data_IF_857213092388
#
_entry.id   IF_857213092388
#
_cell.length_a   1.000
_cell.length_b   1.000
_cell.length_c   1.000
_cell.angle_alpha   90.00
_cell.angle_beta   90.00
_cell.angle_gamma   90.00
#
_symmetry.space_group_name_H-M   'P 1'
#
loop_
_entity.id
_entity.type
_entity.pdbx_description
1 polymer ?
#
# COMPACT_ATOMS: atom_id res chain seq x y z
N UNK A 1 23.56 10.72 -7.88
CA UNK A 1 25.19 10.09 -8.46
C UNK A 1 24.66 8.48 -8.95
N UNK A 2 25.46 8.70 -10.56
CA UNK A 2 24.95 6.95 -11.40
C UNK A 2 26.03 6.31 -10.42
N UNK A 3 25.17 4.80 -10.84
CA UNK A 3 25.81 4.07 -10.08
C UNK A 3 26.95 3.35 -11.05
N UNK A 4 27.94 3.29 -10.65
CA UNK A 4 29.60 2.51 -10.95
C UNK A 4 29.32 0.98 -11.61
N UNK A 5 28.46 0.11 -10.58
CA UNK A 5 28.20 -1.04 -11.27
C UNK A 5 27.00 -1.46 -11.19
N UNK A 6 25.80 -2.18 -11.38
CA UNK A 6 24.77 -2.59 -11.65
C UNK A 6 24.96 -4.03 -11.73
N UNK A 7 23.85 -4.85 -11.01
CA UNK A 7 23.58 -5.91 -11.10
C UNK A 7 22.02 -6.36 -11.88
N UNK A 8 22.35 -7.01 -12.64
CA UNK A 8 20.37 -7.54 -13.65
C UNK A 8 20.22 -8.43 -13.64
N UNK A 9 21.20 -9.58 -13.10
CA UNK A 9 20.82 -10.71 -12.66
C UNK A 9 21.93 -11.23 -11.65
N UNK A 10 21.99 -12.78 -11.24
CA UNK A 10 22.85 -13.32 -10.41
C UNK A 10 24.47 -12.86 -10.55
N UNK A 11 24.81 -11.98 -9.89
CA UNK A 11 26.43 -11.64 -10.25
C UNK A 11 27.14 -11.32 -8.80
N UNK A 12 28.55 -12.18 -8.96
CA UNK A 12 29.80 -12.25 -7.85
C UNK A 12 30.37 -11.23 -8.02
N UNK A 13 30.50 -10.62 -7.16
CA UNK A 13 31.55 -9.66 -7.19
C UNK A 13 32.57 -9.40 -6.15
N UNK A 14 34.07 -8.98 -6.18
CA UNK A 14 34.84 -8.61 -5.12
C UNK A 14 35.34 -7.48 -4.55
N UNK A 15 34.60 -6.70 -3.75
CA UNK A 15 34.45 -5.18 -3.65
C UNK A 15 35.08 -5.26 -2.20
N UNK A 16 36.71 -4.43 -2.02
CA UNK A 16 37.71 -3.92 -0.91
C UNK A 16 37.72 -5.50 -0.10
N UNK A 17 38.44 -6.77 -1.10
CA UNK A 17 38.55 -8.14 -0.84
C UNK A 17 37.60 -8.24 -0.15
N UNK A 18 36.55 -8.28 0.07
CA UNK A 18 35.23 -9.08 0.21
C UNK A 18 34.73 -9.52 -0.67
N UNK A 19 34.00 -11.15 -0.87
CA UNK A 19 33.52 -11.48 -2.10
C UNK A 19 31.71 -11.76 -2.00
N UNK A 20 31.05 -10.90 -2.71
CA UNK A 20 29.90 -10.46 -2.25
C UNK A 20 29.10 -11.23 -3.66
N UNK A 21 28.02 -11.91 -3.39
CA UNK A 21 27.17 -12.08 -4.36
C UNK A 21 25.89 -11.38 -4.22
N UNK A 22 25.03 -11.34 -5.18
CA UNK A 22 24.33 -10.11 -5.28
C UNK A 22 23.05 -10.47 -6.44
N UNK A 23 22.22 -10.86 -5.45
CA UNK A 23 20.51 -11.22 -6.53
C UNK A 23 19.55 -10.08 -6.45
N UNK A 24 19.31 -9.97 -7.67
CA UNK A 24 17.73 -9.19 -7.67
C UNK A 24 16.81 -9.82 -6.84
N UNK A 25 16.09 -8.84 -6.40
CA UNK A 25 15.33 -9.19 -5.16
C UNK A 25 13.90 -8.46 -5.09
N UNK A 26 13.20 -7.81 -6.45
CA UNK A 26 12.33 -6.86 -6.06
C UNK A 26 11.37 -7.14 -4.89
N UNK A 27 11.23 -5.52 -4.03
CA UNK A 27 10.72 -5.63 -2.93
C UNK A 27 9.87 -4.17 -3.10
N UNK A 28 10.46 -3.56 -2.12
CA UNK A 28 9.87 -1.99 -1.87
C UNK A 28 10.00 -1.14 -3.27
N UNK A 29 11.10 -1.54 -3.94
CA UNK A 29 11.36 -0.89 -5.10
C UNK A 29 12.17 -2.15 -6.35
N UNK A 30 11.68 -1.78 -7.63
CA UNK A 30 11.75 -2.93 -8.79
C UNK A 30 13.27 -3.69 -8.70
N UNK A 31 14.18 -2.33 -7.99
CA UNK A 31 16.03 -2.35 -8.52
C UNK A 31 16.03 -2.99 -7.16
N UNK A 32 15.36 -3.07 -6.08
CA UNK A 32 16.34 -3.76 -4.90
C UNK A 32 16.92 -5.04 -5.14
N UNK A 33 18.20 -5.59 -4.44
CA UNK A 33 18.98 -6.58 -4.54
C UNK A 33 19.35 -7.38 -2.86
N UNK A 34 19.30 -8.65 -2.72
CA UNK A 34 19.75 -9.05 -1.56
C UNK A 34 21.52 -8.88 -2.04
N UNK A 35 22.30 -8.44 -0.89
CA UNK A 35 23.85 -9.00 -1.15
C UNK A 35 23.70 -9.96 -0.27
N UNK A 36 24.75 -11.06 -0.38
CA UNK A 36 25.45 -12.57 0.17
C UNK A 36 26.39 -12.20 0.47
N UNK A 37 27.66 -12.17 1.80
CA UNK A 37 28.37 -11.91 2.04
C UNK A 37 29.07 -13.85 2.83
N UNK A 38 29.39 -14.43 2.13
CA UNK A 38 29.99 -16.04 2.39
C UNK A 38 31.10 -15.53 3.41
N UNK A 39 31.85 -14.96 3.05
CA UNK A 39 33.29 -15.03 4.04
C UNK A 39 32.70 -14.38 5.48
N UNK A 40 31.48 -14.17 5.50
CA UNK A 40 30.85 -13.12 7.05
C UNK A 40 29.81 -13.91 7.20
N UNK A 41 29.18 -14.70 6.69
CA UNK A 41 27.84 -15.14 6.94
C UNK A 41 27.05 -14.54 7.01
N UNK A 42 26.49 -13.34 6.42
CA UNK A 42 26.18 -11.74 6.44
C UNK A 42 25.24 -11.64 4.99
N UNK A 43 23.96 -11.60 5.27
CA UNK A 43 23.15 -11.10 4.15
C UNK A 43 22.10 -10.15 4.40
N UNK A 44 22.22 -8.86 3.39
CA UNK A 44 21.93 -7.69 3.78
C UNK A 44 20.62 -7.47 2.50
N UNK A 45 19.81 -7.04 2.69
CA UNK A 45 17.84 -7.57 2.21
C UNK A 45 17.55 -6.42 2.61
N UNK A 46 16.31 -5.87 1.63
CA UNK A 46 15.08 -5.20 1.55
C UNK A 46 13.53 -5.89 1.60
N UNK A 47 13.98 -7.37 2.24
CA UNK A 47 12.32 -8.22 1.98
C UNK A 47 11.64 -8.24 3.40
N UNK A 48 12.51 -8.60 4.40
CA UNK A 48 11.74 -8.83 5.59
C UNK A 48 11.71 -7.26 6.53
N UNK A 49 10.16 -6.98 7.11
CA UNK A 49 10.80 -5.78 7.38
C UNK A 49 10.25 -5.68 9.16
N UNK A 50 10.38 -4.63 9.76
CA UNK A 50 9.97 -5.13 11.27
C UNK A 50 7.96 -4.86 11.42
N UNK A 51 8.25 -5.77 10.56
CA UNK A 51 6.41 -5.16 10.19
C UNK A 51 6.06 -6.08 9.05
N UNK A 52 4.62 -6.47 9.05
CA UNK A 52 3.80 -7.12 7.72
C UNK A 52 4.20 -6.16 6.36
N UNK A 53 5.03 -6.49 5.33
CA UNK A 53 5.31 -5.71 4.11
C UNK A 53 4.02 -5.66 3.14
N UNK A 54 4.25 -4.28 3.17
CA UNK A 54 3.37 -3.64 2.57
C UNK A 54 2.76 -4.37 0.83
N UNK A 55 2.51 -4.68 0.52
CA UNK A 55 1.69 -5.45 -1.18
C UNK A 55 1.30 -4.78 -1.63
N UNK A 56 -0.19 -3.92 -0.87
CA UNK A 56 -0.09 -2.53 -1.45
C UNK A 56 0.39 -1.18 -1.94
N UNK A 57 -0.39 -0.86 -3.60
CA UNK A 57 0.80 0.71 -3.77
C UNK A 57 0.14 1.61 -2.91
N UNK A 58 0.62 2.00 -2.07
CA UNK A 58 -0.47 3.35 -1.44
C UNK A 58 -0.18 4.83 -2.10
N UNK A 59 1.11 4.92 -2.97
CA UNK A 59 1.19 6.14 -3.22
C UNK A 59 1.42 6.48 -4.42
N UNK A 60 0.91 5.54 -5.49
CA UNK A 60 1.43 5.37 -6.96
C UNK A 60 1.84 5.07 -7.88
N UNK A 61 2.76 4.00 -6.61
CA UNK A 61 4.00 3.15 -7.42
C UNK A 61 3.39 1.64 -7.81
N UNK A 62 4.44 0.66 -8.60
CA UNK A 62 3.52 -0.35 -8.87
C UNK A 62 3.02 -0.86 -7.58
N UNK A 63 2.01 -2.66 -7.24
CA UNK A 63 2.14 -3.15 -7.27
C UNK A 63 2.91 -4.05 -6.56
N UNK A 64 3.25 -5.09 -5.70
CA UNK A 64 4.59 -5.49 -4.84
C UNK A 64 4.06 -6.73 -5.10
N UNK A 65 4.22 -7.95 -6.43
CA UNK A 65 3.65 -8.90 -6.42
C UNK A 65 4.32 -9.94 -4.95
N UNK A 66 3.47 -10.43 -4.25
CA UNK A 66 3.49 -11.15 -3.51
C UNK A 66 4.34 -12.44 -4.17
N UNK A 67 4.53 -12.75 -5.05
CA UNK A 67 4.94 -14.16 -5.82
C UNK A 67 6.77 -13.95 -5.64
N UNK A 68 6.49 -12.49 -6.50
CA UNK A 68 8.36 -11.82 -6.50
C UNK A 68 8.71 -11.85 -5.03
N UNK A 69 8.05 -11.40 -3.81
CA UNK A 69 8.56 -11.46 -2.65
C UNK A 69 8.82 -12.84 -1.84
N UNK A 70 7.88 -13.99 -2.01
CA UNK A 70 8.04 -15.50 -1.78
C UNK A 70 9.47 -15.67 -2.25
N UNK A 71 9.89 -15.46 -3.87
CA UNK A 71 11.15 -15.84 -4.55
C UNK A 71 12.65 -15.65 -3.51
N UNK A 72 12.41 -14.46 -3.38
CA UNK A 72 13.31 -13.62 -2.75
C UNK A 72 13.76 -14.06 -1.35
N UNK A 73 12.34 -14.35 -0.55
CA UNK A 73 12.63 -14.96 0.66
C UNK A 73 12.75 -16.08 0.84
N UNK A 74 12.25 -17.59 0.11
CA UNK A 74 12.88 -18.30 -0.05
C UNK A 74 14.54 -18.46 -0.72
N UNK A 75 14.74 -17.27 -1.39
CA UNK A 75 16.35 -17.37 -1.47
C UNK A 75 17.05 -17.15 -0.01
N UNK A 76 16.56 -16.37 0.78
CA UNK A 76 17.12 -15.51 1.70
C UNK A 76 17.22 -16.73 3.06
N UNK A 77 16.44 -17.18 3.13
CA UNK A 77 16.19 -18.30 3.93
C UNK A 77 17.05 -19.44 3.83
N UNK A 78 17.50 -19.97 2.37
CA UNK A 78 17.90 -20.91 1.98
C UNK A 78 20.08 -20.17 1.95
N UNK A 79 20.08 -18.64 2.36
CA UNK A 79 21.54 -19.05 2.14
C UNK A 79 22.10 -19.07 3.71
N UNK A 80 21.59 -19.69 4.41
CA UNK A 80 22.11 -20.18 5.92
C UNK A 80 22.74 -18.66 6.76
N UNK A 81 22.46 -18.03 6.87
CA UNK A 81 22.97 -16.64 6.88
C UNK A 81 23.23 -16.54 8.69
N UNK A 82 24.70 -16.21 8.95
CA UNK A 82 24.88 -16.26 10.31
C UNK A 82 24.18 -14.86 10.93
N UNK A 83 24.05 -14.00 10.03
CA UNK A 83 23.59 -12.62 10.36
C UNK A 83 22.92 -11.78 9.56
N UNK A 84 21.76 -11.32 9.61
CA UNK A 84 20.96 -10.44 8.89
C UNK A 84 20.69 -9.27 8.84
N UNK A 85 21.13 -8.17 8.11
CA UNK A 85 21.05 -6.66 7.91
C UNK A 85 19.62 -6.31 7.11
N UNK A 86 19.28 -5.35 7.47
CA UNK A 86 18.31 -4.90 6.54
C UNK A 86 18.28 -3.47 6.11
N UNK A 87 17.20 -3.12 5.36
CA UNK A 87 17.14 -1.64 5.33
C UNK A 87 16.90 -0.75 6.08
N UNK A 88 15.73 -1.51 6.60
CA UNK A 88 14.60 -1.83 8.01
C UNK A 88 15.12 -2.35 8.94
N UNK A 89 15.27 -1.92 10.36
CA UNK A 89 14.91 -2.58 11.63
C UNK A 89 16.22 -3.33 11.97
N UNK A 90 16.23 -3.93 13.12
CA UNK A 90 17.42 -4.27 13.68
C UNK A 90 17.90 -5.62 13.34
N UNK A 91 19.32 -5.62 12.81
CA UNK A 91 20.12 -6.99 12.51
C UNK A 91 19.48 -8.16 13.35
N UNK A 92 19.47 -9.18 12.63
CA UNK A 92 19.35 -10.21 13.29
C UNK A 92 20.59 -11.48 13.97
N UNK A 93 21.02 -11.76 14.68
CA UNK A 93 22.21 -12.87 14.42
C UNK A 93 21.93 -14.17 15.34
N UNK A 94 21.77 -15.02 14.50
CA UNK A 94 21.96 -17.20 14.65
C UNK A 94 20.92 -17.23 13.56
N UNK A 95 21.44 -18.19 12.62
CA UNK A 95 21.18 -18.56 11.77
C UNK A 95 19.67 -19.52 11.86
N UNK A 96 19.70 -20.10 12.67
CA UNK A 96 18.51 -21.21 12.72
C UNK A 96 17.01 -19.96 13.26
N UNK A 97 17.86 -18.82 13.99
CA UNK A 97 16.54 -18.09 14.26
C UNK A 97 15.71 -16.89 13.01
N UNK A 98 17.27 -16.86 11.88
CA UNK A 98 17.18 -16.20 10.82
C UNK A 98 16.52 -17.05 9.93
N UNK A 99 16.44 -18.16 9.94
CA UNK A 99 15.84 -19.37 8.44
C UNK A 99 14.69 -19.22 9.37
N UNK A 100 14.34 -18.96 10.25
CA UNK A 100 12.84 -19.65 10.97
C UNK A 100 11.97 -18.49 10.63
N UNK A 101 12.47 -17.12 11.36
CA UNK A 101 11.63 -16.05 11.53
C UNK A 101 11.21 -15.95 9.52
N UNK A 102 12.64 -15.42 9.14
CA UNK A 102 12.37 -15.41 7.03
C UNK A 102 11.02 -16.23 6.84
N UNK A 103 11.36 -17.81 6.71
CA UNK A 103 10.04 -18.83 6.62
C UNK A 103 8.78 -18.23 7.08
N UNK A 104 8.71 -17.87 8.31
CA UNK A 104 7.65 -17.21 8.92
C UNK A 104 6.50 -15.91 8.16
N UNK A 105 7.78 -15.24 8.01
CA UNK A 105 7.68 -14.40 7.28
C UNK A 105 6.80 -14.43 6.14
N UNK A 106 7.91 -15.19 5.00
CA UNK A 106 7.53 -15.96 3.58
C UNK A 106 6.25 -16.94 3.70
N UNK A 107 6.30 -17.19 4.74
CA UNK A 107 4.70 -18.28 4.58
C UNK A 107 3.42 -17.44 5.05
N UNK A 108 3.67 -16.09 5.76
CA UNK A 108 2.16 -15.17 5.96
C UNK A 108 1.74 -14.72 4.76
N UNK A 109 2.93 -13.98 3.49
CA UNK A 109 2.91 -13.57 2.17
C UNK A 109 2.19 -14.71 1.77
N UNK A 110 2.58 -16.04 1.16
CA UNK A 110 1.91 -17.07 0.82
C UNK A 110 0.42 -17.44 1.29
N UNK A 111 0.05 -17.29 2.68
CA UNK A 111 -1.13 -17.60 3.10
C UNK A 111 -2.31 -16.34 2.65
N UNK A 112 -1.75 -15.13 2.44
CA UNK A 112 -2.85 -13.95 2.34
C UNK A 112 -2.91 -14.47 0.69
N UNK A 113 -1.92 -14.73 -0.35
CA UNK A 113 -1.81 -15.05 -1.92
C UNK A 113 -2.77 -15.84 -1.96
N UNK A 114 -2.98 -17.38 -1.20
CA UNK A 114 -3.26 -18.36 -1.33
C UNK A 114 -4.71 -17.99 -0.85
N UNK A 115 -4.87 -17.69 0.08
CA UNK A 115 -6.33 -17.73 0.30
C UNK A 115 -6.90 -16.86 -0.46
N UNK A 116 -6.29 -15.57 -1.26
CA UNK A 116 -6.78 -14.33 -1.96
C UNK A 116 -7.25 -14.95 -3.12
N UNK A 117 -6.58 -16.01 -3.86
CA UNK A 117 -6.56 -16.93 -4.86
C UNK A 117 -7.17 -17.62 -4.64
N UNK A 118 -7.73 -18.37 -3.27
CA UNK A 118 -8.77 -19.12 -3.57
C UNK A 118 -9.98 -18.73 -2.86
N UNK A 119 -10.47 -17.56 -2.56
CA UNK A 119 -11.78 -17.10 -2.09
C UNK A 119 -12.16 -15.99 -3.39
N UNK A 120 -11.21 -15.80 -4.22
CA UNK A 120 -11.69 -15.39 -5.63
C UNK A 120 -12.02 -16.45 -6.73
N UNK A 121 -11.26 -17.59 -6.61
CA UNK A 121 -12.53 -18.45 -7.86
C UNK A 121 -13.50 -18.66 -7.07
N UNK A 122 -13.84 -18.17 -5.66
CA UNK A 122 -15.24 -18.48 -5.22
C UNK A 122 -16.39 -17.62 -5.46
N UNK A 123 -15.85 -16.65 -6.39
CA UNK A 123 -16.80 -15.36 -6.34
C UNK A 123 -16.58 -13.72 -5.50
N UNK A 124 -15.73 -13.97 -4.60
CA UNK A 124 -15.75 -13.30 -3.60
C UNK A 124 -15.33 -11.98 -4.26
N UNK A 125 -15.61 -10.64 -3.85
CA UNK A 125 -15.40 -9.55 -4.19
C UNK A 125 -14.01 -8.55 -3.43
N UNK A 126 -13.19 -7.83 -3.34
CA UNK A 126 -12.34 -7.28 -2.95
C UNK A 126 -12.64 -7.21 -1.33
N UNK A 127 -14.06 -5.76 -1.19
CA UNK A 127 -14.33 -6.15 0.59
C UNK A 127 -15.01 -7.33 1.13
N UNK A 128 -15.21 -8.01 0.28
CA UNK A 128 -15.87 -9.74 0.53
C UNK A 128 -14.32 -10.56 1.40
N UNK A 129 -13.38 -10.37 0.56
CA UNK A 129 -12.15 -10.74 0.66
C UNK A 129 -11.50 -10.38 2.19
N UNK A 130 -11.20 -9.00 2.13
CA UNK A 130 -10.94 -8.14 3.29
C UNK A 130 -11.83 -8.47 4.32
N UNK A 131 -13.31 -8.56 4.75
CA UNK A 131 -13.82 -9.33 6.06
C UNK A 131 -13.64 -10.80 6.62
N UNK A 132 -13.23 -11.93 4.88
CA UNK A 132 -13.52 -12.93 4.96
C UNK A 132 -11.59 -13.22 5.50
N UNK A 133 -10.35 -12.53 5.16
CA UNK A 133 -8.91 -13.26 5.33
C UNK A 133 -8.27 -12.56 6.67
N UNK A 134 -8.29 -13.21 7.55
CA UNK A 134 -7.39 -12.86 8.63
C UNK A 134 -6.08 -13.51 8.50
N UNK A 135 -5.22 -12.85 9.30
CA UNK A 135 -3.94 -13.73 9.63
C UNK A 135 -3.84 -14.26 10.78
N UNK A 136 -3.60 -16.12 10.90
CA UNK A 136 -4.15 -16.40 11.80
C UNK A 136 -2.50 -16.75 12.66
N UNK A 137 -3.35 -16.76 13.71
CA UNK A 137 -2.19 -16.09 15.15
C UNK A 137 -1.10 -16.62 15.31
N UNK A 138 -0.72 -18.05 14.52
CA UNK A 138 0.70 -18.37 14.40
C UNK A 138 1.70 -17.16 13.31
N UNK A 139 1.19 -16.23 12.97
CA UNK A 139 1.49 -15.47 12.11
C UNK A 139 1.98 -13.90 13.19
N UNK A 140 0.00 -13.47 13.59
CA UNK A 140 -0.13 -12.05 13.91
C UNK A 140 0.66 -12.10 15.01
N UNK A 141 1.19 -13.27 15.69
CA UNK A 141 1.77 -13.14 17.13
C UNK A 141 3.18 -12.55 17.13
N UNK A 142 3.82 -12.92 15.89
CA UNK A 142 5.24 -12.72 15.51
C UNK A 142 5.13 -11.04 15.10
N UNK A 143 6.43 -10.46 16.13
CA UNK A 143 6.68 -9.40 16.10
C UNK A 143 7.31 -8.69 14.65
N UNK A 144 7.62 -9.70 13.61
CA UNK A 144 7.54 -9.44 12.21
C UNK A 144 7.07 -8.81 11.38
N UNK A 145 5.43 -9.59 12.14
CA UNK A 145 4.54 -9.85 11.28
C UNK A 145 3.25 -8.90 11.64
N UNK A 146 3.29 -8.22 13.07
CA UNK A 146 2.09 -6.75 13.27
C UNK A 146 2.02 -6.01 11.86
N UNK A 147 1.12 -5.77 11.82
CA UNK A 147 0.30 -4.87 11.39
C UNK A 147 0.21 -3.59 11.20
N UNK A 148 1.33 -3.08 11.47
CA UNK A 148 1.57 -1.69 11.90
C UNK A 148 2.41 -0.68 10.57
N UNK A 149 2.18 -1.35 9.38
CA UNK A 149 2.33 -0.97 7.98
C UNK A 149 1.93 -1.47 7.13
N UNK A 150 1.95 -2.75 6.74
CA UNK A 150 1.18 -3.34 6.17
C UNK A 150 0.17 -4.05 6.45
N UNK A 151 -1.64 -4.04 6.06
CA UNK A 151 -2.32 -4.89 6.85
C UNK A 151 -3.25 -5.71 5.36
N UNK A 152 -3.15 -7.09 6.47
CA UNK A 152 -4.04 -8.18 5.60
C UNK A 152 -5.06 -7.40 4.64
N UNK A 153 -5.98 -6.77 4.95
CA UNK A 153 -7.51 -6.50 4.27
C UNK A 153 -7.13 -5.66 3.28
N UNK A 154 -6.02 -4.68 3.43
CA UNK A 154 -5.60 -4.14 1.73
C UNK A 154 -5.12 -4.92 0.84
N UNK A 155 -3.82 -5.77 1.75
CA UNK A 155 -3.23 -6.28 0.82
C UNK A 155 -4.07 -7.75 -0.34
N UNK A 156 -5.08 -8.18 0.60
CA UNK A 156 -5.98 -9.33 -0.13
C UNK A 156 -6.42 -8.45 -1.15
N UNK A 157 -7.08 -7.42 -1.05
CA UNK A 157 -7.61 -6.57 -2.31
C UNK A 157 -6.85 -6.28 -3.53
N UNK A 158 -5.15 -5.51 -3.22
CA UNK A 158 -4.46 -5.47 -3.80
C UNK A 158 -4.00 -6.76 -4.72
N UNK A 159 -3.79 -7.76 -4.35
CA UNK A 159 -3.47 -9.10 -4.60
C UNK A 159 -4.94 -9.23 -5.56
N UNK A 160 -5.58 -9.32 -5.51
CA UNK A 160 -7.50 -9.85 -6.31
C UNK A 160 -7.11 -8.43 -7.74
N UNK A 161 -6.44 -7.38 -7.19
CA UNK A 161 -6.93 -6.52 -8.29
C UNK A 161 -5.42 -6.37 -9.46
N UNK A 162 -4.58 -6.99 -8.72
CA UNK A 162 -3.07 -7.30 -9.44
C UNK A 162 -3.68 -8.56 -10.44
N UNK A 163 -4.40 -9.43 -10.53
CA UNK A 163 -4.62 -10.57 -10.85
C UNK A 163 -5.85 -10.13 -12.02
N UNK A 164 -6.85 -9.23 -11.65
CA UNK A 164 -8.03 -9.07 -12.28
C UNK A 164 -7.83 -7.49 -12.51
N UNK A 165 -7.01 -6.50 -12.64
CA UNK A 165 -7.77 -5.68 -12.81
C UNK A 165 -8.82 -4.83 -12.10
N UNK A 166 -9.14 -3.49 -12.14
CA UNK A 166 -10.29 -2.61 -11.74
C UNK A 166 -11.61 -3.88 -11.48
N UNK A 167 -11.69 -4.16 -12.53
CA UNK A 167 -13.10 -4.97 -12.70
C UNK A 167 -13.05 -6.51 -11.86
N UNK A 168 -14.10 -6.34 -11.08
CA UNK A 168 -14.09 -7.42 -9.98
C UNK A 168 -15.28 -8.63 -10.59
N UNK A 169 -15.85 -8.47 -11.69
CA UNK A 169 -17.30 -9.42 -12.12
C UNK A 169 -18.09 -8.86 -11.88
N UNK A 170 -18.88 -7.95 -11.38
CA UNK A 170 -19.72 -7.58 -10.90
C UNK A 170 -20.24 -5.90 -12.08
N UNK A 171 -21.03 -5.86 -13.07
CA UNK A 171 -21.49 -5.12 -14.21
C UNK A 171 -21.96 -3.68 -13.79
N UNK A 172 -22.24 -3.89 -12.14
CA UNK A 172 -23.00 -2.27 -11.95
C UNK A 172 -21.86 -1.61 -11.38
N UNK A 173 -20.25 -2.25 -11.23
CA UNK A 173 -19.03 -1.72 -11.19
C UNK A 173 -18.14 -0.85 -12.05
N UNK A 174 -19.19 -1.58 -13.59
CA UNK A 174 -18.44 -1.16 -15.15
C UNK A 174 -19.28 0.18 -14.99
N UNK A 175 -20.60 0.37 -14.61
CA UNK A 175 -21.33 1.54 -14.83
C UNK A 175 -21.34 2.62 -13.35
N UNK A 176 -20.46 2.93 -12.85
CA UNK A 176 -20.63 3.79 -11.44
C UNK A 176 -21.34 5.23 -11.68
N UNK A 177 -22.31 5.64 -11.65
CA UNK A 177 -22.39 7.10 -11.39
C UNK A 177 -21.18 8.09 -11.01
N UNK A 178 -20.80 9.50 -11.54
CA UNK A 178 -20.29 10.24 -11.00
C UNK A 178 -20.19 10.32 -9.12
N UNK A 179 -19.98 10.94 -8.96
CA UNK A 179 -19.37 10.84 -7.49
C UNK A 179 -20.60 12.11 -7.27
N UNK A 180 -20.72 13.18 -7.46
CA UNK A 180 -21.71 14.17 -7.55
C UNK A 180 -23.54 13.66 -7.42
N UNK A 181 -23.49 13.21 -9.00
CA UNK A 181 -24.89 12.27 -9.13
C UNK A 181 -24.83 10.98 -7.92
N UNK A 182 -23.96 10.28 -7.56
CA UNK A 182 -24.14 9.00 -7.03
C UNK A 182 -24.82 9.86 -5.15
N UNK A 183 -24.24 10.60 -4.70
CA UNK A 183 -24.11 11.40 -3.64
C UNK A 183 -25.65 12.07 -3.62
N UNK A 184 -26.23 12.60 -4.79
CA UNK A 184 -27.26 13.03 -5.01
C UNK A 184 -28.32 12.24 -4.29
N UNK A 185 -28.45 10.74 -5.03
CA UNK A 185 -29.51 9.83 -5.48
C UNK A 185 -29.28 8.98 -4.36
N UNK A 186 -28.15 9.25 -3.68
CA UNK A 186 -27.92 8.11 -2.26
C UNK A 186 -28.54 8.90 -1.29
N UNK A 187 -28.09 10.12 -1.07
CA UNK A 187 -28.95 11.16 0.07
C UNK A 187 -30.28 11.49 -0.29
N UNK A 188 -30.81 11.43 -1.29
CA UNK A 188 -32.32 11.36 -1.56
C UNK A 188 -32.89 10.10 -1.37
N UNK A 189 -32.80 9.33 -2.02
CA UNK A 189 -33.19 7.62 -1.14
C UNK A 189 -33.03 7.19 0.53
N UNK A 190 -31.82 8.02 1.49
CA UNK A 190 -31.86 8.25 2.51
C UNK A 190 -32.28 8.67 2.97
N UNK A 191 -33.84 9.65 3.29
CA UNK A 191 -34.31 10.66 3.39
C UNK A 191 -33.75 12.48 3.57
N UNK A 192 -32.83 12.90 2.70
CA UNK A 192 -31.85 13.98 2.58
C UNK A 192 -30.75 14.04 3.36
N UNK A 193 -30.59 14.78 3.31
CA UNK A 193 -28.73 15.42 4.26
C UNK A 193 -29.08 15.85 5.55
N UNK A 194 -30.19 16.00 5.91
CA UNK A 194 -30.42 16.00 7.54
C UNK A 194 -30.40 14.63 8.11
N UNK A 195 -31.28 13.95 7.78
CA UNK A 195 -31.16 12.24 8.13
C UNK A 195 -29.86 11.44 7.85
N UNK A 196 -29.23 12.00 6.61
CA UNK A 196 -28.02 11.49 6.55
C UNK A 196 -26.46 12.05 7.16
N UNK A 197 -26.78 13.34 8.09
CA UNK A 197 -26.18 14.16 8.72
C UNK A 197 -26.21 13.46 10.11
N UNK A 198 -27.35 12.68 10.65
CA UNK A 198 -27.53 12.53 11.59
C UNK A 198 -27.24 11.15 11.92
N UNK A 199 -27.73 10.08 10.93
CA UNK A 199 -26.83 9.02 10.54
C UNK A 199 -25.41 8.91 11.15
N UNK A 200 -24.49 9.66 10.45
CA UNK A 200 -22.97 9.93 10.26
C UNK A 200 -22.97 10.00 12.28
N UNK A 201 -23.16 11.40 12.74
CA UNK A 201 -23.18 11.68 13.38
C UNK A 201 -23.19 10.26 14.86
N UNK A 202 -24.29 9.98 14.61
CA UNK A 202 -24.15 8.49 15.34
C UNK A 202 -23.83 7.53 15.20
N UNK A 203 -23.49 7.04 14.27
CA UNK A 203 -22.28 6.20 14.03
C UNK A 203 -21.06 6.33 14.24
N UNK A 204 -20.52 7.64 14.12
CA UNK A 204 -19.19 7.87 13.87
C UNK A 204 -18.01 7.14 14.98
N UNK A 205 -18.75 6.94 16.32
CA UNK A 205 -17.62 5.83 17.25
C UNK A 205 -18.30 4.79 17.21
N UNK A 206 -19.20 4.41 17.15
CA UNK A 206 -19.82 2.51 16.93
C UNK A 206 -19.02 2.12 16.05
N UNK A 207 -19.45 2.84 14.96
CA UNK A 207 -19.28 2.29 13.03
C UNK A 207 -18.75 3.25 12.07
N UNK A 208 -17.63 3.48 12.76
CA UNK A 208 -16.73 4.20 11.81
C UNK A 208 -16.64 4.12 10.33
N UNK A 209 -16.65 2.68 9.98
CA UNK A 209 -16.59 2.39 8.73
C UNK A 209 -17.52 2.82 7.73
N UNK A 210 -19.20 2.83 8.69
CA UNK A 210 -20.37 3.11 8.16
C UNK A 210 -20.24 4.32 7.90
N UNK A 211 -20.14 5.39 9.34
CA UNK A 211 -19.99 6.86 8.97
C UNK A 211 -18.58 7.47 8.11
N UNK A 212 -17.63 6.49 7.90
CA UNK A 212 -16.47 7.12 6.68
C UNK A 212 -17.48 6.88 5.40
N UNK A 213 -18.13 6.10 5.48
CA UNK A 213 -18.82 5.58 3.93
C UNK A 213 -19.51 6.99 3.37
N UNK A 214 -20.65 7.20 4.22
CA UNK A 214 -21.58 8.26 4.30
C UNK A 214 -21.31 9.72 4.46
N UNK A 215 -20.33 9.62 4.90
CA UNK A 215 -19.46 11.39 5.07
C UNK A 215 -18.57 11.58 3.79
N UNK A 216 -17.90 10.29 3.48
CA UNK A 216 -16.97 10.43 2.03
C UNK A 216 -18.00 10.69 0.91
N UNK A 217 -19.23 10.38 0.80
CA UNK A 217 -20.33 10.25 -0.28
C UNK A 217 -21.15 12.14 0.29
N UNK A 218 -21.06 12.44 1.37
CA UNK A 218 -21.89 13.72 1.44
C UNK A 218 -21.09 14.87 0.98
N UNK A 219 -19.91 14.64 1.19
CA UNK A 219 -18.81 15.50 0.72
C UNK A 219 -18.67 16.14 -0.61
N UNK A 220 -19.70 15.05 -1.68
CA UNK A 220 -19.82 15.59 -3.03
C UNK A 220 -21.11 15.82 -3.22
N UNK A 221 -21.93 15.97 -2.60
CA UNK A 221 -23.76 16.22 -2.66
C UNK A 221 -23.51 17.82 -3.27
N UNK A 222 -24.09 18.37 -4.09
CA UNK A 222 -24.30 19.89 -4.00
C UNK A 222 -24.52 20.77 -3.27
N UNK A 223 -25.14 20.27 -2.21
CA UNK A 223 -25.45 21.32 -0.89
C UNK A 223 -24.95 21.13 0.26
N UNK A 224 -23.82 20.16 -0.08
CA UNK A 224 -22.69 19.68 0.98
C UNK A 224 -21.77 21.04 1.47
N UNK A 225 -21.83 21.08 2.84
CA UNK A 225 -21.52 22.61 3.62
C UNK A 225 -20.27 22.36 3.94
N UNK A 226 -19.51 22.98 4.72
CA UNK A 226 -18.45 23.20 5.70
C UNK A 226 -18.83 22.39 6.73
N UNK A 227 -19.40 22.13 7.54
CA UNK A 227 -19.97 21.46 8.88
C UNK A 227 -20.14 20.18 8.04
N UNK A 228 -20.34 19.36 6.70
CA UNK A 228 -20.57 18.07 6.54
C UNK A 228 -18.64 17.99 6.22
N UNK A 229 -18.04 18.67 5.67
CA UNK A 229 -16.58 19.00 5.37
C UNK A 229 -15.86 18.68 6.68
N UNK A 230 -16.55 19.10 8.14
CA UNK A 230 -16.17 18.79 9.46
C UNK A 230 -16.38 17.58 9.94
N UNK A 231 -17.42 16.96 9.59
CA UNK A 231 -18.06 15.52 9.91
C UNK A 231 -16.81 14.66 9.32
N UNK A 232 -16.42 14.63 8.13
CA UNK A 232 -15.75 13.59 7.32
C UNK A 232 -14.43 13.36 7.87
N UNK A 233 -13.87 15.65 8.55
CA UNK A 233 -12.48 15.26 8.96
C UNK A 233 -12.85 14.33 10.58
N UNK A 234 -13.90 14.80 11.29
CA UNK A 234 -14.17 13.96 12.57
C UNK A 234 -14.76 12.43 12.52
N UNK A 235 -14.72 11.99 11.28
CA UNK A 235 -14.61 10.18 10.80
C UNK A 235 -12.89 9.67 10.81
N UNK A 236 -12.65 10.66 9.97
CA UNK A 236 -11.41 10.22 9.92
C UNK A 236 -10.17 10.26 10.82
N UNK A 237 -10.63 11.05 11.68
CA UNK A 237 -9.91 11.52 13.05
C UNK A 237 -10.09 9.55 13.60
N UNK A 238 -11.12 9.25 13.91
CA UNK A 238 -11.37 8.26 14.43
C UNK A 238 -11.04 7.46 13.90
N UNK A 239 -10.92 7.08 12.39
CA UNK A 239 -10.74 6.08 11.98
C UNK A 239 -8.78 5.94 11.77
N UNK A 240 -8.05 6.89 11.92
CA UNK A 240 -7.12 7.26 12.61
C UNK A 240 -6.60 6.92 14.13
N UNK A 241 -7.29 7.15 14.75
CA UNK A 241 -7.48 6.28 15.81
C UNK A 241 -7.21 5.42 16.15
N UNK A 242 -7.96 4.39 15.26
CA UNK A 242 -7.74 2.95 15.79
C UNK A 242 -7.49 1.95 15.12
N UNK A 243 -6.65 2.77 13.95
CA UNK A 243 -6.02 1.56 13.15
C UNK A 243 -4.27 1.36 13.75
N UNK A 244 -4.11 0.18 13.59
CA UNK A 244 -2.46 0.43 13.75
C UNK A 244 -1.83 0.64 12.75
N UNK A 245 -1.89 0.71 11.60
CA UNK A 245 -1.42 0.99 10.22
C UNK A 245 -1.00 2.18 10.28
N UNK A 246 0.14 2.38 10.09
CA UNK A 246 0.54 3.98 9.86
C UNK A 246 0.48 4.64 8.85
N UNK A 247 -0.02 3.75 8.14
CA UNK A 247 0.00 4.37 6.09
C UNK A 247 -1.81 4.63 6.28
N UNK A 248 -2.73 4.06 7.17
CA UNK A 248 -4.02 4.38 6.80
C UNK A 248 -3.71 5.22 7.88
N UNK A 249 -3.34 5.35 8.80
CA UNK A 249 -3.70 6.64 10.46
C UNK A 249 -2.89 7.66 9.26
N UNK A 250 -2.00 8.02 8.70
CA UNK A 250 -1.21 8.59 7.99
C UNK A 250 -2.30 9.67 7.25
N UNK A 251 -2.52 8.58 5.89
CA UNK A 251 -3.74 9.12 5.17
C UNK A 251 -5.43 9.87 5.37
N UNK A 252 -5.57 9.13 6.44
CA UNK A 252 -6.79 9.45 7.28
C UNK A 252 -6.20 11.12 7.59
N UNK A 253 -5.48 11.25 8.43
CA UNK A 253 -5.27 12.58 8.92
C UNK A 253 -4.71 12.99 8.26
N UNK A 254 -4.47 13.03 7.02
CA UNK A 254 -4.26 14.12 5.48
C UNK A 254 -5.08 14.40 4.99
N UNK A 255 -6.36 13.29 4.77
CA UNK A 255 -7.63 13.82 4.28
C UNK A 255 -8.25 14.66 5.36
N UNK A 256 -8.08 14.44 6.56
CA UNK A 256 -8.90 14.59 7.51
C UNK A 256 -8.75 16.62 7.80
N UNK A 257 -7.44 17.00 7.79
CA UNK A 257 -6.53 18.55 7.63
C UNK A 257 -7.25 19.09 6.17
N UNK A 258 -7.42 18.15 4.85
CA UNK A 258 -7.82 18.69 3.84
C UNK A 258 -9.03 19.16 4.09
N UNK A 259 -10.04 18.20 4.41
CA UNK A 259 -11.35 18.47 4.38
C UNK A 259 -11.73 19.97 5.40
N UNK A 260 -11.01 19.74 6.60
CA UNK A 260 -11.50 20.99 7.71
C UNK A 260 -10.58 21.94 7.49
N UNK A 261 -10.06 22.00 6.34
CA UNK A 261 -9.06 23.41 5.71
C UNK A 261 -8.17 23.50 6.51
N UNK A 262 -7.42 23.11 7.35
CA UNK A 262 -6.38 23.26 8.00
C UNK A 262 -5.06 22.91 7.49
N UNK A 263 -5.17 22.62 6.31
CA UNK A 263 -4.20 22.15 5.38
C UNK A 263 -4.80 21.90 3.95
N UNK A 264 -4.31 22.46 2.89
CA UNK A 264 -5.08 22.15 1.46
C UNK A 264 -4.01 21.53 0.89
N UNK A 265 -4.60 20.81 0.34
CA UNK A 265 -3.04 19.36 -0.92
C UNK A 265 -3.54 20.30 -2.13
N UNK A 266 -3.84 20.98 -2.26
CA UNK A 266 -4.40 21.48 -3.67
C UNK A 266 -2.40 21.49 -4.14
N UNK A 267 -1.93 22.14 -4.24
CA UNK A 267 -0.65 22.23 -4.40
C UNK A 267 0.32 21.11 -4.74
N UNK A 268 -0.35 20.25 -3.71
CA UNK A 268 -0.14 18.89 -4.37
C UNK A 268 -0.78 18.00 -5.68
N UNK A 269 -1.70 18.18 -6.03
CA UNK A 269 -2.77 17.96 -7.11
C UNK A 269 -2.17 18.70 -8.14
N UNK A 270 -1.35 19.64 -8.14
CA UNK A 270 -0.97 20.37 -9.59
C UNK A 270 0.28 19.59 -10.26
N UNK A 271 0.36 19.79 -11.06
CA UNK A 271 1.70 19.38 -11.85
C UNK A 271 2.63 20.36 -11.69
N UNK A 272 3.82 19.96 -11.37
CA UNK A 272 4.81 20.57 -11.38
C UNK A 272 6.37 20.03 -11.65
N UNK A 273 7.28 20.94 -12.01
CA UNK A 273 8.54 20.22 -12.84
C UNK A 273 9.09 21.17 -12.03
N UNK A 274 10.41 20.82 -10.84
CA UNK A 274 11.44 21.16 -10.65
C UNK A 274 12.55 21.66 -11.30
N UNK A 275 12.89 22.75 -11.36
CA UNK A 275 14.42 22.91 -11.75
C UNK A 275 15.21 21.73 -12.05
N UNK A 276 15.70 21.31 -10.72
CA UNK A 276 16.51 20.14 -10.81
C UNK A 276 15.78 19.28 -11.50
N UNK A 277 14.98 18.62 -11.36
CA UNK A 277 14.40 17.74 -11.90
C UNK A 277 14.29 17.37 -13.45
N UNK A 278 14.24 18.61 -14.04
CA UNK A 278 14.58 18.76 -15.70
C UNK A 278 15.58 19.44 -16.13
N UNK A 279 16.45 19.64 -14.88
CA UNK A 279 17.68 20.59 -15.46
C UNK A 279 18.72 19.44 -16.39
N UNK A 280 18.51 18.17 -16.67
CA UNK A 280 19.04 17.34 -17.44
C UNK A 280 18.19 16.74 -18.79
N UNK A 281 16.97 17.40 -18.47
CA UNK A 281 16.28 16.53 -19.71
C UNK A 281 16.55 17.11 -21.25
N UNK A 282 16.23 16.15 -22.11
CA UNK A 282 16.29 16.85 -23.52
C UNK A 282 15.43 17.75 -23.78
N UNK A 283 15.41 19.04 -24.87
CA UNK A 283 14.30 19.51 -25.45
C UNK A 283 13.02 18.75 -25.64
N UNK A 284 13.30 17.78 -26.21
CA UNK A 284 11.97 16.52 -27.03
C UNK A 284 11.27 16.27 -25.41
N UNK A 285 12.38 15.93 -24.29
CA UNK A 285 11.75 15.71 -23.13
C UNK A 285 10.76 16.33 -22.40
N UNK A 286 11.37 17.78 -22.43
CA UNK A 286 10.23 18.69 -21.96
C UNK A 286 9.18 19.25 -22.34
N UNK A 287 9.12 18.78 -23.92
CA UNK A 287 8.02 18.91 -24.87
C UNK A 287 7.44 18.47 -24.64
N UNK A 288 7.44 16.75 -24.72
CA UNK A 288 6.92 15.76 -24.12
C UNK A 288 6.14 15.68 -23.32
N UNK A 289 6.87 16.13 -21.79
CA UNK A 289 5.52 16.49 -20.81
C UNK A 289 4.65 17.08 -20.36
N UNK A 290 4.71 18.24 -21.72
CA UNK A 290 3.32 19.13 -21.96
C UNK A 290 2.41 18.15 -22.52
N UNK A 291 2.28 17.38 -22.41
CA UNK A 291 0.81 16.37 -23.34
C UNK A 291 0.06 15.99 -22.14
N UNK A 292 0.56 16.26 -20.63
CA UNK A 292 -0.35 16.59 -19.87
C UNK A 292 -1.43 17.28 -18.81
N UNK A 293 -0.91 18.34 -19.87
CA UNK A 293 -0.94 19.95 -19.62
C UNK A 293 -2.40 20.36 -20.42
N UNK A 294 -2.16 19.58 -21.84
CA UNK A 294 -3.02 20.16 -22.69
C UNK A 294 -4.27 19.44 -22.49
N UNK A 295 -5.52 20.58 -22.69
CA UNK A 295 -6.62 20.78 -22.23
C UNK A 295 -7.29 20.29 -23.65
N UNK A 296 -8.12 18.87 -24.20
CA UNK A 296 -8.38 18.78 -25.43
C UNK A 296 -9.79 20.05 -25.17
N UNK A 297 -9.94 21.31 -26.71
CA UNK A 297 -11.75 21.65 -26.72
C UNK A 297 -12.17 21.23 -26.82
N UNK A 298 -13.41 20.77 -26.51
CA UNK A 298 -13.93 19.99 -26.67
C UNK A 298 -14.97 20.32 -28.10
#
# INVERSE_FOLDING_TARGET
VPATVTATADTSLEIAGLRVEVRPAPSDADDSVTFWFPDLGLAVHNLVWPALFNVFAIRGESYRDPRVLIDGLDHLAGLGAEHLAATHGPPMSGAAEIAERVTRYRDAIQFLWDQTVRWTNRGLSGPDLADRIELPEVFSDDWLLQQHYGVAEHHVQQIRSGLFGFFDGDPQRLLPHPEHKRAERFVAAMGGLDAVRAIIDGATEDDPRWALELAGLVVHHGDADEGDRARLAAVLRVVARRTTSANVRNWCLTRARDADGTRSLDRNRVHRFRHRQVADWSVADLVGVLRVLVVPEX
#
